data_IF_748942380645
#
_entry.id   IF_748942380645
#
_cell.length_a   1.000
_cell.length_b   1.000
_cell.length_c   1.000
_cell.angle_alpha   90.00
_cell.angle_beta   90.00
_cell.angle_gamma   90.00
#
_symmetry.space_group_name_H-M   'P 1'
#
loop_
_entity.id
_entity.type
_entity.pdbx_description
1 polymer ?
#
# COMPACT_ATOMS: atom_id res chain seq x y z
N UNK A 1 -19.48 0.53 8.98
CA UNK A 1 -18.06 -0.76 9.28
C UNK A 1 -16.93 0.06 9.61
N UNK A 2 -16.27 -0.59 10.52
CA UNK A 2 -14.90 0.03 10.66
C UNK A 2 -13.92 0.20 10.76
N UNK A 3 -13.28 0.98 9.69
CA UNK A 3 -11.70 1.18 9.09
C UNK A 3 -10.66 0.80 10.45
N UNK A 4 -9.87 -0.29 9.70
CA UNK A 4 -9.08 -0.90 10.86
C UNK A 4 -7.33 -0.29 10.14
N UNK A 5 -7.23 -0.11 9.10
CA UNK A 5 -6.01 0.45 8.51
C UNK A 5 -6.59 0.97 7.24
N UNK A 6 -5.22 2.40 7.14
CA UNK A 6 -5.85 3.65 6.47
C UNK A 6 -4.37 3.79 5.87
N UNK A 7 -3.83 3.90 4.38
CA UNK A 7 -2.82 4.79 3.39
C UNK A 7 -3.55 5.81 2.56
N UNK A 8 -3.03 6.89 2.56
CA UNK A 8 -3.42 8.18 1.57
C UNK A 8 -1.61 8.27 1.24
N UNK A 9 -2.47 8.71 -0.21
CA UNK A 9 -0.88 9.36 -1.07
C UNK A 9 0.38 8.80 -1.13
N UNK A 10 0.50 7.47 -0.43
CA UNK A 10 1.90 7.03 0.38
C UNK A 10 2.62 7.01 -1.34
N UNK A 11 3.68 7.47 -1.18
CA UNK A 11 4.47 7.71 -2.66
C UNK A 11 6.33 7.21 -1.81
N UNK A 12 6.69 6.43 -1.98
CA UNK A 12 8.04 6.23 -1.74
C UNK A 12 9.57 5.53 -2.21
N UNK A 13 10.36 6.21 -2.34
CA UNK A 13 11.67 5.61 -3.04
C UNK A 13 12.70 5.33 -2.40
N UNK A 14 13.03 4.06 -2.80
CA UNK A 14 14.70 3.66 -1.74
C UNK A 14 15.69 5.40 -2.28
N UNK A 15 16.73 4.92 -1.03
CA UNK A 15 17.93 5.68 -1.35
C UNK A 15 18.82 6.02 -2.61
N UNK A 16 18.47 4.92 -3.16
CA UNK A 16 19.38 4.33 -4.67
C UNK A 16 18.60 5.58 -5.84
N UNK A 17 17.12 6.13 -5.07
CA UNK A 17 16.84 6.64 -6.06
C UNK A 17 15.53 6.06 -7.05
N UNK A 18 15.43 4.82 -6.56
CA UNK A 18 14.42 3.32 -7.20
C UNK A 18 13.12 4.00 -6.46
N UNK A 19 12.02 4.12 -7.44
CA UNK A 19 10.75 4.78 -6.88
C UNK A 19 9.91 3.38 -6.36
N UNK A 20 9.68 3.05 -5.79
CA UNK A 20 8.72 2.01 -5.14
C UNK A 20 7.65 1.90 -4.91
N UNK A 21 6.79 2.87 -3.96
CA UNK A 21 5.80 3.53 -3.90
C UNK A 21 4.95 4.84 -4.97
N UNK A 22 4.13 4.89 -5.73
CA UNK A 22 3.30 5.83 -6.08
C UNK A 22 1.71 6.08 -6.24
N UNK A 23 2.02 7.25 -5.20
CA UNK A 23 0.30 7.52 -4.87
C UNK A 23 -0.56 6.61 -4.19
N UNK A 24 0.19 5.53 -3.15
CA UNK A 24 -0.72 4.13 -3.16
C UNK A 24 -1.76 4.91 -1.83
N UNK A 25 -2.96 4.09 -2.47
CA UNK A 25 -4.12 4.67 -1.37
C UNK A 25 -4.92 3.34 -1.21
N UNK A 26 -4.70 3.07 0.03
CA UNK A 26 -5.76 1.50 0.94
C UNK A 26 -6.44 1.77 1.73
N UNK A 27 -7.50 1.31 1.93
CA UNK A 27 -8.95 1.18 2.72
C UNK A 27 -8.91 -0.23 3.65
N UNK A 28 -9.01 -0.40 4.62
CA UNK A 28 -9.31 -1.98 5.13
C UNK A 28 -10.12 -1.86 6.50
N UNK A 29 -11.28 -2.50 6.16
CA UNK A 29 -11.99 -2.04 7.12
C UNK A 29 -12.07 -3.81 8.42
N UNK A 30 -12.38 -3.96 9.38
CA UNK A 30 -12.63 -4.93 10.42
C UNK A 30 -13.60 -6.23 9.90
N UNK A 31 -12.45 -7.44 9.52
CA UNK A 31 -13.04 -8.49 9.23
C UNK A 31 -12.79 -8.98 7.41
N UNK A 32 -12.10 -7.59 6.81
CA UNK A 32 -11.64 -8.52 5.65
C UNK A 32 -10.07 -9.02 5.43
N UNK A 33 -10.30 -9.96 4.76
CA UNK A 33 -8.90 -10.52 4.48
C UNK A 33 -8.68 -9.95 3.27
N UNK A 34 -7.30 -9.64 3.05
CA UNK A 34 -6.49 -8.92 1.64
C UNK A 34 -5.66 -9.09 1.56
N UNK A 35 -4.91 -9.54 -0.13
CA UNK A 35 -3.99 -10.39 -0.48
C UNK A 35 -3.63 -9.17 -1.25
N UNK A 36 -1.83 -8.55 -1.08
CA UNK A 36 -1.06 -7.96 -1.87
C UNK A 36 -0.51 -9.01 -2.64
N UNK A 37 -0.77 -8.99 -4.16
CA UNK A 37 -0.31 -9.73 -4.99
C UNK A 37 0.01 -8.75 -6.35
N UNK A 38 1.77 -9.64 -6.66
CA UNK A 38 2.35 -8.67 -7.66
C UNK A 38 3.58 -9.78 -8.53
N UNK A 39 4.48 -9.35 -8.61
CA UNK A 39 5.74 -9.88 -9.11
C UNK A 39 6.76 -9.10 -8.53
N UNK A 40 7.95 -9.87 -7.94
CA UNK A 40 8.69 -9.75 -7.09
C UNK A 40 8.99 -8.07 -7.35
N UNK A 41 9.03 -7.05 -6.62
CA UNK A 41 9.58 -5.82 -6.66
C UNK A 41 8.15 -5.01 -7.37
N UNK A 42 7.33 -5.31 -7.64
CA UNK A 42 6.10 -3.99 -7.57
C UNK A 42 5.56 -3.51 -6.66
#
# INVERSE_FOLDING_TARGET
MEEIIRIDNLSFSYPDGQQALTDINLTIYQGESVALIGPNGA
#
